data_IF_895139811082
#
_entry.id   IF_895139811082
#
_cell.length_a   1.000
_cell.length_b   1.000
_cell.length_c   1.000
_cell.angle_alpha   90.00
_cell.angle_beta   90.00
_cell.angle_gamma   90.00
#
_symmetry.space_group_name_H-M   'P 1'
#
loop_
_entity.id
_entity.type
_entity.pdbx_description
1 polymer ?
#
# COMPACT_ATOMS: atom_id res chain seq x y z
N UNK A 1 -6.30 -10.66 21.84
CA UNK A 1 -5.34 -9.18 22.03
C UNK A 1 -6.32 -8.20 22.02
N UNK A 2 -6.69 -6.74 22.90
CA UNK A 2 -7.52 -5.73 22.48
C UNK A 2 -7.07 -4.80 21.37
N UNK A 3 -7.92 -4.77 20.72
CA UNK A 3 -7.65 -3.92 19.30
C UNK A 3 -7.48 -2.63 19.82
N UNK A 4 -6.69 -1.58 19.19
CA UNK A 4 -7.13 -0.45 19.04
C UNK A 4 -8.08 0.39 18.49
N UNK A 5 -8.80 1.32 19.19
CA UNK A 5 -9.72 2.09 18.34
C UNK A 5 -9.46 3.20 17.56
N UNK A 6 -10.12 3.13 16.33
CA UNK A 6 -10.08 3.91 15.18
C UNK A 6 -11.24 4.31 14.61
N UNK A 7 -11.25 5.77 14.39
CA UNK A 7 -12.80 5.92 13.64
C UNK A 7 -12.42 6.41 12.42
N UNK A 8 -13.62 6.19 11.17
CA UNK A 8 -13.18 5.98 9.78
C UNK A 8 -14.63 6.93 9.35
N UNK A 9 -14.65 7.84 8.79
CA UNK A 9 -15.07 8.61 7.53
C UNK A 9 -15.21 7.92 6.39
N UNK A 10 -16.53 7.08 5.62
CA UNK A 10 -16.63 6.62 4.47
C UNK A 10 -17.43 7.24 3.32
N UNK A 11 -16.91 7.39 2.36
CA UNK A 11 -17.71 8.24 1.24
C UNK A 11 -17.10 7.72 0.03
N UNK A 12 -18.33 7.29 -0.62
CA UNK A 12 -18.13 6.52 -2.40
C UNK A 12 -18.88 6.55 -2.86
N UNK A 13 -18.80 6.74 -4.39
CA UNK A 13 -19.44 6.42 -5.93
C UNK A 13 -20.11 5.37 -5.66
N UNK A 14 -19.76 4.20 -5.44
CA UNK A 14 -20.51 2.76 -5.50
C UNK A 14 -21.22 2.53 -3.95
N UNK A 15 -22.03 1.39 -4.23
CA UNK A 15 -22.46 0.55 -2.89
C UNK A 15 -20.80 -0.08 -2.40
N UNK A 16 -20.97 0.64 -0.95
CA UNK A 16 -19.47 0.37 -0.08
C UNK A 16 -19.97 -0.99 1.00
N UNK A 17 -21.39 -1.21 1.13
CA UNK A 17 -21.87 -2.16 2.29
C UNK A 17 -21.05 -3.43 2.54
N UNK A 18 -20.28 -4.04 1.68
CA UNK A 18 -19.27 -5.48 1.89
C UNK A 18 -18.15 -4.87 2.22
N UNK A 19 -17.48 -3.57 1.75
CA UNK A 19 -16.17 -3.27 2.43
C UNK A 19 -16.60 -2.76 3.89
N UNK A 20 -17.69 -2.33 4.51
CA UNK A 20 -18.10 -1.72 5.40
C UNK A 20 -18.18 -3.19 6.40
N UNK A 21 -18.66 -4.01 5.71
CA UNK A 21 -19.24 -5.43 6.72
C UNK A 21 -18.06 -6.15 6.79
N UNK A 22 -16.79 -6.18 6.23
CA UNK A 22 -15.46 -6.64 6.18
C UNK A 22 -14.71 -5.70 6.89
N UNK A 23 -14.43 -4.46 7.17
CA UNK A 23 -13.57 -3.49 7.78
C UNK A 23 -14.04 -3.99 9.31
N UNK A 24 -15.65 -3.67 9.57
CA UNK A 24 -15.49 -4.24 11.13
C UNK A 24 -15.21 -5.51 11.44
N UNK A 25 -15.18 -6.23 10.47
CA UNK A 25 -14.69 -7.48 11.15
C UNK A 25 -12.88 -7.96 11.26
N UNK A 26 -12.74 -6.78 10.41
CA UNK A 26 -10.89 -6.94 10.47
C UNK A 26 -10.42 -6.92 11.91
N UNK A 27 -8.87 -7.57 11.67
CA UNK A 27 -8.22 -8.21 12.80
C UNK A 27 -7.57 -7.05 13.25
N UNK A 28 -7.27 -5.94 12.43
CA UNK A 28 -6.48 -4.64 12.59
C UNK A 28 -6.58 -3.68 13.95
N UNK A 29 -7.93 -2.79 13.74
CA UNK A 29 -8.32 -1.89 14.56
C UNK A 29 -10.18 -2.53 14.96
N UNK A 30 -10.44 -1.63 16.06
CA UNK A 30 -11.68 -1.53 16.64
C UNK A 30 -12.35 -0.25 15.84
N UNK A 31 -13.13 -0.32 14.67
CA UNK A 31 -13.38 0.58 13.67
C UNK A 31 -14.93 0.94 14.21
N UNK A 32 -14.70 2.25 14.50
CA UNK A 32 -15.94 3.18 14.51
C UNK A 32 -15.97 3.81 13.20
N UNK A 33 -17.17 3.23 12.31
CA UNK A 33 -17.65 3.44 11.07
C UNK A 33 -18.54 4.60 10.82
N UNK A 34 -18.33 5.62 10.11
CA UNK A 34 -19.63 6.54 9.96
C UNK A 34 -19.67 6.58 8.25
N UNK A 35 -20.84 6.62 7.66
CA UNK A 35 -20.58 6.50 6.28
C UNK A 35 -21.99 7.26 5.88
N UNK A 36 -22.02 7.78 4.64
CA UNK A 36 -23.13 8.11 4.01
C UNK A 36 -23.52 7.69 3.04
N UNK A 37 -24.71 7.76 2.21
CA UNK A 37 -25.21 6.61 1.22
C UNK A 37 -24.35 6.67 -0.02
N UNK A 38 -24.60 5.65 -0.40
CA UNK A 38 -23.32 6.09 -1.77
C UNK A 38 -23.76 7.21 -3.15
N UNK A 39 -23.02 6.98 -3.81
CA UNK A 39 -23.46 8.26 -4.76
C UNK A 39 -23.73 9.85 -4.79
N UNK A 40 -23.11 9.97 -3.06
CA UNK A 40 -23.40 11.17 -2.72
C UNK A 40 -22.18 12.10 -2.16
N UNK A 41 -21.11 11.32 -3.02
CA UNK A 41 -19.69 12.24 -2.90
C UNK A 41 -19.65 13.95 -3.10
N UNK A 42 -20.33 14.16 -3.88
CA UNK A 42 -19.62 15.86 -4.37
C UNK A 42 -20.48 16.70 -3.42
N UNK A 43 -22.08 16.43 -3.36
CA UNK A 43 -22.86 16.68 -2.36
C UNK A 43 -22.06 16.86 -0.97
N UNK A 44 -21.40 15.72 -0.27
CA UNK A 44 -21.18 15.55 0.81
C UNK A 44 -19.42 16.43 1.41
N UNK A 45 -19.10 16.38 -0.18
CA UNK A 45 -17.74 16.85 -0.09
C UNK A 45 -17.91 18.60 0.11
N UNK A 46 -18.97 19.07 -0.68
CA UNK A 46 -19.30 20.85 -0.78
C UNK A 46 -20.06 20.61 0.39
N UNK A 47 -20.64 20.37 1.20
CA UNK A 47 -21.76 20.74 2.41
C UNK A 47 -20.83 20.49 3.57
N UNK A 48 -20.17 21.46 4.24
CA UNK A 48 -19.87 21.83 5.50
C UNK A 48 -20.82 21.56 6.84
N UNK A 49 -22.15 21.26 6.72
CA UNK A 49 -23.35 21.01 7.66
C UNK A 49 -23.44 19.41 7.59
N UNK A 50 -22.87 18.73 6.94
CA UNK A 50 -23.11 17.03 6.36
C UNK A 50 -22.81 16.47 8.07
N UNK A 51 -23.80 15.60 8.18
CA UNK A 51 -23.86 14.77 9.39
C UNK A 51 -22.68 14.60 9.66
N UNK A 52 -21.88 13.85 8.78
CA UNK A 52 -20.85 12.61 8.83
C UNK A 52 -19.67 13.87 9.36
N UNK A 53 -19.26 15.20 9.54
CA UNK A 53 -18.43 15.60 9.41
C UNK A 53 -18.92 16.41 11.39
N UNK A 54 -20.15 15.82 11.90
CA UNK A 54 -20.34 16.83 13.20
C UNK A 54 -18.59 15.90 14.21
N UNK A 55 -18.39 15.11 14.20
CA UNK A 55 -17.26 14.84 14.69
C UNK A 55 -16.02 14.33 14.29
N UNK A 56 -14.80 14.96 14.74
CA UNK A 56 -13.49 14.66 13.92
C UNK A 56 -13.44 13.24 13.98
N UNK A 57 -12.99 12.52 12.72
CA UNK A 57 -12.11 10.89 12.63
C UNK A 57 -10.93 11.32 12.42
N UNK A 58 -10.17 10.07 12.72
CA UNK A 58 -8.78 9.54 12.28
C UNK A 58 -8.51 9.86 10.89
N UNK A 59 -9.93 8.73 9.88
CA UNK A 59 -9.52 8.90 9.02
C UNK A 59 -10.75 9.25 8.02
N UNK A 60 -11.20 9.78 6.90
CA UNK A 60 -11.74 9.86 5.69
C UNK A 60 -11.21 9.03 5.14
N UNK A 61 -12.04 8.20 4.46
CA UNK A 61 -11.73 7.52 3.00
C UNK A 61 -12.98 8.13 2.09
N UNK A 62 -12.36 8.52 0.91
CA UNK A 62 -13.15 9.32 0.08
C UNK A 62 -13.01 7.86 -1.45
N UNK A 63 -13.84 7.18 -2.00
CA UNK A 63 -13.33 6.14 -2.75
C UNK A 63 -14.58 6.56 -4.18
N UNK A 64 -13.42 6.61 -5.01
CA UNK A 64 -14.57 7.05 -5.88
C UNK A 64 -14.52 6.38 -7.46
N UNK A 65 -15.04 6.30 -8.35
CA UNK A 65 -15.22 5.62 -9.79
C UNK A 65 -14.25 6.58 -10.48
N UNK A 66 -13.87 6.30 -11.91
CA UNK A 66 -13.32 7.93 -12.63
C UNK A 66 -14.47 8.71 -13.47
N UNK A 67 -15.61 7.73 -13.27
CA UNK A 67 -16.96 8.14 -14.27
C UNK A 67 -17.81 9.08 -13.62
N UNK A 68 -17.28 8.38 -12.21
CA UNK A 68 -17.79 9.31 -11.43
C UNK A 68 -17.85 10.79 -10.81
N UNK A 69 -16.22 10.77 -11.11
CA UNK A 69 -15.48 12.23 -11.05
C UNK A 69 -15.87 12.66 -12.41
N UNK A 70 -15.87 12.57 -13.50
CA UNK A 70 -15.64 12.95 -14.82
C UNK A 70 -16.90 12.21 -15.76
N UNK A 71 -17.77 13.54 -16.14
CA UNK A 71 -18.35 12.67 -17.36
C UNK A 71 -18.02 12.17 -18.37
N UNK A 72 -17.02 13.20 -19.24
CA UNK A 72 -16.38 12.96 -20.13
C UNK A 72 -15.53 11.46 -20.04
N UNK A 73 -15.23 10.94 -18.98
CA UNK A 73 -14.45 9.75 -18.93
C UNK A 73 -15.26 8.71 -19.13
N UNK A 74 -16.82 9.36 -18.62
CA UNK A 74 -18.16 7.69 -18.82
C UNK A 74 -18.60 7.89 -20.33
N UNK A 75 -18.72 9.03 -21.08
CA UNK A 75 -18.34 8.76 -22.63
C UNK A 75 -17.22 8.02 -23.00
N UNK A 76 -16.27 8.10 -22.77
CA UNK A 76 -15.38 7.02 -23.14
C UNK A 76 -15.40 5.50 -23.21
N UNK A 77 -15.98 5.33 -21.82
CA UNK A 77 -16.63 3.73 -21.46
C UNK A 77 -18.11 3.62 -22.48
N UNK A 78 -18.41 4.39 -23.30
CA UNK A 78 -19.81 4.21 -23.78
C UNK A 78 -19.29 4.43 -25.18
N UNK A 79 -18.15 4.04 -25.68
CA UNK A 79 -17.39 4.03 -26.95
C UNK A 79 -17.39 5.34 -27.48
N UNK A 80 -17.53 7.01 -26.62
CA UNK A 80 -18.01 8.25 -27.72
C UNK A 80 -16.48 9.05 -27.19
N UNK A 81 -16.52 10.03 -28.32
CA UNK A 81 -14.58 10.79 -28.17
C UNK A 81 -15.40 11.53 -26.51
N UNK A 82 -14.24 11.91 -25.93
CA UNK A 82 -14.14 12.40 -24.67
C UNK A 82 -12.98 13.44 -25.02
N UNK A 83 -13.45 14.72 -24.45
CA UNK A 83 -12.33 16.14 -24.29
C UNK A 83 -11.43 15.77 -22.87
N UNK A 84 -9.98 15.62 -22.74
CA UNK A 84 -9.37 15.23 -22.15
C UNK A 84 -8.89 16.56 -21.25
N UNK A 85 -9.37 17.58 -22.18
CA UNK A 85 -9.08 19.17 -20.85
C UNK A 85 -10.23 19.58 -19.86
N UNK A 86 -11.49 18.85 -20.22
CA UNK A 86 -12.59 18.50 -19.33
C UNK A 86 -12.35 17.73 -18.17
N UNK A 87 -11.70 16.82 -18.68
CA UNK A 87 -11.49 15.61 -18.05
C UNK A 87 -10.37 16.29 -16.84
N UNK A 88 -9.34 16.94 -17.30
CA UNK A 88 -8.41 17.68 -16.19
C UNK A 88 -9.51 18.80 -15.37
N UNK A 89 -10.12 19.35 -15.87
CA UNK A 89 -11.26 20.46 -15.03
C UNK A 89 -11.80 19.79 -14.11
N UNK A 90 -12.65 18.31 -14.29
CA UNK A 90 -13.23 17.70 -13.37
C UNK A 90 -12.22 17.07 -11.99
N UNK A 91 -11.13 16.38 -12.66
CA UNK A 91 -10.21 16.09 -11.82
C UNK A 91 -10.40 17.20 -10.65
N UNK A 92 -9.51 18.43 -11.19
CA UNK A 92 -9.50 20.09 -10.48
C UNK A 92 -10.33 20.05 -9.35
N UNK A 93 -11.87 20.48 -10.03
CA UNK A 93 -12.81 20.46 -9.03
C UNK A 93 -12.72 19.28 -8.04
N UNK A 94 -12.93 17.86 -8.44
CA UNK A 94 -12.93 16.90 -7.58
C UNK A 94 -11.47 16.94 -6.31
N UNK A 95 -10.42 17.23 -6.87
CA UNK A 95 -9.45 17.69 -5.77
C UNK A 95 -9.60 19.03 -4.95
N UNK A 96 -10.30 20.08 -5.46
CA UNK A 96 -11.35 21.12 -4.91
C UNK A 96 -11.66 20.63 -3.67
N UNK A 97 -12.62 20.17 -3.89
CA UNK A 97 -13.71 19.69 -2.93
C UNK A 97 -12.89 18.41 -2.17
N UNK A 98 -11.86 17.76 -2.35
CA UNK A 98 -11.54 16.97 -1.15
C UNK A 98 -10.37 18.47 -0.15
N UNK A 99 -9.62 19.31 -0.63
CA UNK A 99 -8.68 20.19 -0.23
C UNK A 99 -9.91 20.41 1.28
N UNK A 100 -11.31 20.65 0.59
CA UNK A 100 -12.11 21.87 1.69
C UNK A 100 -12.10 20.55 3.05
N UNK A 101 -12.14 19.40 2.96
CA UNK A 101 -12.54 18.48 4.16
C UNK A 101 -11.22 17.98 4.67
N UNK A 102 -9.61 18.31 4.54
CA UNK A 102 -8.92 18.20 5.66
C UNK A 102 -9.09 18.54 6.89
N UNK A 103 -9.78 19.31 7.25
CA UNK A 103 -9.77 19.59 8.59
C UNK A 103 -10.68 18.78 9.51
N UNK A 104 -11.39 17.73 8.79
CA UNK A 104 -12.74 16.92 9.33
C UNK A 104 -11.92 15.76 9.56
N UNK A 105 -10.80 15.12 9.15
CA UNK A 105 -10.00 13.89 9.71
C UNK A 105 -7.98 14.49 9.81
N UNK A 106 -7.51 13.45 10.44
CA UNK A 106 -6.18 13.38 10.55
C UNK A 106 -5.26 13.49 9.40
N UNK A 107 -6.53 12.18 8.35
CA UNK A 107 -5.91 11.55 7.41
C UNK A 107 -6.68 11.62 6.48
N UNK A 108 -6.92 11.98 5.22
CA UNK A 108 -7.63 11.64 3.93
C UNK A 108 -6.89 10.74 3.06
N UNK A 109 -7.64 9.31 2.80
CA UNK A 109 -7.76 8.42 1.91
C UNK A 109 -8.23 8.37 0.90
N UNK A 110 -7.45 8.57 -0.32
CA UNK A 110 -7.88 8.37 -1.56
C UNK A 110 -7.49 7.21 -2.52
N UNK A 111 -7.87 5.96 -3.12
CA UNK A 111 -7.46 4.86 -3.67
C UNK A 111 -7.79 5.51 -5.06
N UNK A 112 -6.34 5.54 -6.07
CA UNK A 112 -6.13 5.86 -7.64
C UNK A 112 -7.11 5.07 -7.87
N UNK A 113 -7.92 5.26 -9.19
CA UNK A 113 -9.18 4.99 -10.34
C UNK A 113 -8.31 3.69 -10.79
N UNK A 114 -8.92 2.80 -10.58
CA UNK A 114 -9.00 1.82 -11.69
C UNK A 114 -10.33 1.17 -12.53
N UNK A 115 -10.14 0.92 -13.62
CA UNK A 115 -11.72 0.61 -14.07
C UNK A 115 -12.48 -0.20 -13.36
N UNK A 116 -13.84 -0.27 -13.36
CA UNK A 116 -14.99 -1.53 -12.73
C UNK A 116 -14.86 -2.85 -13.44
N UNK A 117 -14.53 -2.97 -14.23
CA UNK A 117 -14.67 -4.18 -14.76
C UNK A 117 -13.57 -4.22 -16.16
N UNK A 118 -12.68 -5.24 -16.24
CA UNK A 118 -11.93 -5.56 -17.27
C UNK A 118 -12.32 -5.10 -18.77
N UNK A 119 -12.00 -4.19 -19.09
CA UNK A 119 -12.23 -3.48 -20.74
C UNK A 119 -11.80 -4.55 -21.90
N UNK A 120 -12.74 -4.77 -22.73
CA UNK A 120 -12.62 -5.97 -24.03
C UNK A 120 -12.75 -4.57 -24.97
N UNK A 121 -11.56 -3.02 -25.12
CA UNK A 121 -11.76 -2.58 -26.20
C UNK A 121 -10.74 -2.98 -26.97
N UNK A 122 -11.01 -1.83 -28.21
CA UNK A 122 -10.30 -2.46 -29.41
C UNK A 122 -8.45 -1.82 -28.93
N UNK A 123 -7.88 -2.58 -28.96
CA UNK A 123 -6.07 -2.50 -28.75
C UNK A 123 -5.35 -1.20 -29.45
N UNK A 124 -5.95 -0.95 -30.88
CA UNK A 124 -5.76 0.29 -31.13
C UNK A 124 -5.56 1.72 -30.72
N UNK A 125 -6.58 1.55 -29.88
CA UNK A 125 -7.47 2.90 -29.57
C UNK A 125 -7.32 3.15 -28.06
N UNK A 126 -6.78 2.20 -27.68
CA UNK A 126 -6.42 2.01 -26.06
C UNK A 126 -5.46 3.22 -25.02
N UNK A 127 -4.84 3.47 -25.72
CA UNK A 127 -3.56 4.80 -25.46
C UNK A 127 -4.14 6.29 -26.77
N UNK A 128 -5.00 6.22 -26.96
CA UNK A 128 -5.58 7.42 -27.80
C UNK A 128 -6.02 8.48 -26.72
N UNK A 129 -5.73 9.90 -27.33
CA UNK A 129 -6.24 10.97 -26.30
C UNK A 129 -7.74 10.92 -26.18
N UNK A 130 -8.05 10.83 -27.27
CA UNK A 130 -9.59 11.01 -27.99
C UNK A 130 -10.57 10.31 -27.37
N UNK A 131 -10.20 9.03 -27.16
CA UNK A 131 -10.74 7.54 -27.41
C UNK A 131 -10.36 6.59 -26.54
N UNK A 132 -8.78 6.74 -25.79
CA UNK A 132 -7.99 5.73 -24.53
C UNK A 132 -9.24 5.40 -23.70
N UNK A 133 -9.11 4.41 -22.87
CA UNK A 133 -9.91 4.39 -21.28
C UNK A 133 -8.78 4.68 -20.70
N UNK A 134 -7.50 3.44 -21.07
CA UNK A 134 -6.19 3.81 -20.31
C UNK A 134 -5.68 4.77 -20.39
N UNK A 135 -5.30 5.43 -21.42
CA UNK A 135 -4.38 6.83 -21.53
C UNK A 135 -5.58 7.35 -20.83
N UNK A 136 -6.39 7.79 -20.62
CA UNK A 136 -7.42 9.10 -19.99
C UNK A 136 -7.24 8.66 -18.18
N UNK A 137 -7.11 7.30 -18.11
CA UNK A 137 -7.27 6.70 -16.50
C UNK A 137 -6.15 6.76 -16.17
N UNK A 138 -4.73 6.72 -16.72
CA UNK A 138 -3.64 7.18 -16.38
C UNK A 138 -3.35 9.02 -16.14
N UNK A 139 -3.97 9.58 -16.72
CA UNK A 139 -3.93 10.95 -17.21
C UNK A 139 -4.65 11.72 -15.79
N UNK A 140 -5.72 10.75 -15.56
CA UNK A 140 -6.49 11.47 -14.97
C UNK A 140 -5.62 11.16 -12.72
N UNK A 141 -4.88 9.81 -12.93
CA UNK A 141 -4.59 9.38 -11.61
C UNK A 141 -2.88 9.99 -11.58
N UNK A 142 -2.75 10.80 -12.80
CA UNK A 142 -1.27 11.64 -12.97
C UNK A 142 -1.43 13.22 -12.19
N UNK A 143 -2.69 13.02 -12.72
CA UNK A 143 -3.31 14.91 -12.37
C UNK A 143 -3.75 14.54 -10.93
N UNK A 144 -3.92 13.72 -10.32
CA UNK A 144 -4.59 13.48 -8.79
C UNK A 144 -3.43 13.25 -8.09
N UNK A 145 -2.39 12.71 -8.53
CA UNK A 145 -1.38 12.78 -7.83
C UNK A 145 -0.42 14.49 -7.69
N UNK A 146 -0.95 15.38 -8.90
CA UNK A 146 0.25 16.32 -9.25
C UNK A 146 -0.29 17.47 -7.92
N UNK A 147 -1.85 17.04 -8.04
CA UNK A 147 -2.54 17.84 -6.83
C UNK A 147 -3.05 17.92 -5.59
N UNK A 148 -2.62 16.45 -5.05
CA UNK A 148 -2.69 16.01 -3.95
C UNK A 148 -1.13 15.86 -2.95
N UNK A 149 0.02 15.84 -4.08
CA UNK A 149 1.36 14.93 -3.54
C UNK A 149 1.93 15.95 -2.50
N UNK A 150 1.89 16.86 -2.64
CA UNK A 150 2.28 17.58 -1.60
C UNK A 150 1.47 18.30 -0.40
N UNK A 151 0.18 17.89 -0.20
CA UNK A 151 -0.65 18.10 0.82
C UNK A 151 -0.58 16.82 1.78
N UNK A 152 -0.05 17.54 3.11
CA UNK A 152 0.45 16.34 4.16
C UNK A 152 -0.47 15.51 4.51
N UNK A 153 -2.00 15.24 4.52
CA UNK A 153 -2.52 14.90 5.24
C UNK A 153 -3.58 13.92 4.41
N UNK A 154 -3.33 14.07 2.93
CA UNK A 154 -3.66 13.32 1.92
C UNK A 154 -2.87 12.06 1.00
N UNK A 155 -3.29 11.26 1.52
CA UNK A 155 -2.58 9.87 0.69
C UNK A 155 -3.43 9.29 -0.61
N UNK A 156 -2.83 8.95 -1.71
CA UNK A 156 -3.16 8.08 -2.56
C UNK A 156 -3.19 7.10 -2.65
N UNK A 157 -4.36 5.73 -2.18
CA UNK A 157 -3.75 4.32 -1.96
C UNK A 157 -3.50 3.79 -3.11
N UNK A 158 -2.89 2.57 -3.89
CA UNK A 158 -2.07 1.95 -4.68
C UNK A 158 -3.25 0.59 -5.47
N UNK A 159 -4.65 1.02 -5.58
CA UNK A 159 -5.30 0.19 -6.17
C UNK A 159 -5.19 -0.85 -7.07
N UNK A 160 -3.91 0.14 -8.07
CA UNK A 160 -3.32 -1.40 -8.52
C UNK A 160 -2.63 -2.44 -8.14
N UNK A 161 -1.85 -2.30 -6.79
CA UNK A 161 -1.24 -3.31 -5.94
C UNK A 161 -2.03 -4.31 -5.19
N UNK A 162 -3.66 -3.64 -5.33
CA UNK A 162 -4.74 -4.82 -4.84
C UNK A 162 -4.94 -5.74 -5.48
N UNK A 163 -5.38 -5.03 -7.14
CA UNK A 163 -5.95 -5.52 -8.14
C UNK A 163 -4.58 -7.10 -8.93
N UNK A 164 -3.06 -6.60 -8.50
CA UNK A 164 -2.04 -7.39 -8.73
C UNK A 164 -2.00 -8.31 -7.67
N UNK A 165 -1.96 -8.28 -6.50
CA UNK A 165 -1.98 -9.00 -5.28
C UNK A 165 -3.39 -10.08 -5.33
N UNK A 166 -4.61 -10.06 -5.45
CA UNK A 166 -5.77 -10.92 -5.90
C UNK A 166 -5.92 -11.49 -7.06
N UNK A 167 -5.42 -10.36 -8.19
CA UNK A 167 -5.72 -11.16 -9.56
C UNK A 167 -6.90 -10.53 -9.92
N UNK A 168 -6.74 -10.04 -11.31
CA UNK A 168 -7.93 -9.45 -12.00
C UNK A 168 -9.18 -10.10 -12.15
N UNK A 169 -9.23 -11.63 -12.14
CA UNK A 169 -10.24 -12.52 -12.42
C UNK A 169 -11.12 -12.26 -11.24
N UNK A 170 -9.97 -11.98 -9.97
CA UNK A 170 -10.86 -12.19 -9.19
C UNK A 170 -11.15 -10.80 -7.77
N UNK A 171 -10.37 -10.02 -8.86
CA UNK A 171 -11.20 -8.41 -8.14
C UNK A 171 -11.77 -8.07 -8.52
N UNK A 172 -12.87 -8.02 -9.63
CA UNK A 172 -14.69 -7.90 -9.77
C UNK A 172 -15.32 -9.05 -9.66
N UNK A 173 -17.09 -8.14 -9.98
CA UNK A 173 -17.93 -9.08 -9.24
C UNK A 173 -18.58 -8.55 -10.40
N UNK A 174 -19.05 -8.56 -11.72
CA UNK A 174 -20.19 -8.63 -12.47
C UNK A 174 -21.46 -8.77 -11.83
N UNK A 175 -21.67 -10.07 -10.89
CA UNK A 175 -22.93 -10.45 -10.42
C UNK A 175 -23.15 -9.12 -9.38
N UNK A 176 -22.24 -8.62 -8.81
CA UNK A 176 -22.54 -7.92 -7.51
C UNK A 176 -22.89 -6.48 -8.10
N UNK A 177 -22.14 -5.93 -9.37
CA UNK A 177 -22.23 -4.90 -10.30
C UNK A 177 -23.43 -4.67 -10.18
N UNK A 178 -24.52 -5.42 -11.25
CA UNK A 178 -25.62 -5.58 -11.37
C UNK A 178 -26.56 -5.79 -10.35
N UNK A 179 -26.11 -6.22 -9.44
CA UNK A 179 -27.32 -6.52 -8.17
C UNK A 179 -27.54 -5.42 -7.03
N UNK A 180 -26.28 -5.07 -6.60
CA UNK A 180 -25.95 -3.77 -5.61
C UNK A 180 -25.13 -2.82 -6.12
N UNK A 181 -24.66 -2.41 -6.97
CA UNK A 181 -23.99 -1.52 -7.68
C UNK A 181 -22.38 -1.47 -7.09
N UNK A 182 -21.94 -2.50 -6.32
CA UNK A 182 -20.72 -3.15 -5.61
C UNK A 182 -19.75 -3.37 -6.55
N UNK A 183 -18.35 -2.79 -7.07
CA UNK A 183 -17.79 -3.40 -8.53
C UNK A 183 -16.76 -4.68 -8.33
N UNK A 184 -16.43 -4.52 -6.68
CA UNK A 184 -14.95 -5.23 -6.67
C UNK A 184 -16.13 -6.41 -5.46
N UNK A 185 -15.08 -7.64 -5.35
CA UNK A 185 -15.42 -8.60 -4.98
C UNK A 185 -15.03 -8.41 -3.41
N UNK A 186 -14.86 -9.58 -1.99
CA UNK A 186 -14.15 -9.50 -1.00
C UNK A 186 -12.91 -9.62 -0.97
N UNK A 187 -12.51 -10.12 -1.84
CA UNK A 187 -10.73 -10.47 -2.12
C UNK A 187 -10.41 -9.00 -2.48
N UNK A 188 -10.98 -8.11 -2.90
CA UNK A 188 -9.90 -7.04 -3.12
C UNK A 188 -10.10 -6.00 -2.44
N UNK A 189 -11.37 -6.07 -1.71
CA UNK A 189 -11.76 -5.10 -0.40
C UNK A 189 -10.62 -5.76 0.70
N UNK A 190 -10.52 -6.46 1.19
CA UNK A 190 -9.38 -7.47 2.28
C UNK A 190 -8.25 -6.48 1.64
N UNK A 191 -7.85 -6.82 0.67
CA UNK A 191 -6.20 -6.17 0.23
C UNK A 191 -6.58 -4.39 0.50
N UNK A 192 -7.82 -3.75 0.26
CA UNK A 192 -7.53 -2.39 0.66
C UNK A 192 -7.83 -2.38 1.90
N UNK A 193 -8.66 -2.86 2.75
CA UNK A 193 -8.65 -2.84 4.06
C UNK A 193 -7.42 -3.42 4.45
N UNK A 194 -6.33 -4.14 4.69
CA UNK A 194 -4.90 -4.23 4.96
C UNK A 194 -4.25 -3.11 4.71
N UNK A 195 -4.02 -2.57 3.48
CA UNK A 195 -3.41 -1.36 3.10
C UNK A 195 -3.82 -0.23 3.68
N UNK A 196 -4.80 0.15 3.75
CA UNK A 196 -5.47 1.16 5.04
C UNK A 196 -5.24 0.98 6.15
N UNK A 197 -5.24 -0.06 6.95
CA UNK A 197 -4.93 -0.48 8.33
C UNK A 197 -3.21 -0.28 8.57
N UNK A 198 -2.47 -0.65 7.49
CA UNK A 198 -1.03 -0.54 7.66
C UNK A 198 -0.75 0.63 7.84
N UNK A 199 -1.34 1.76 6.55
CA UNK A 199 -1.17 3.21 6.61
C UNK A 199 -1.48 3.99 8.05
N UNK A 200 -2.72 3.57 8.00
CA UNK A 200 -3.13 4.16 9.63
C UNK A 200 -2.13 3.50 10.73
N UNK A 201 -1.86 2.73 10.98
CA UNK A 201 -1.09 2.03 12.10
C UNK A 201 1.04 2.59 12.12
N UNK A 202 1.22 3.19 10.47
CA UNK A 202 2.37 3.85 10.47
C UNK A 202 1.88 5.60 10.93
N UNK A 203 1.16 5.88 10.98
CA UNK A 203 0.81 7.33 11.54
C UNK A 203 0.75 7.46 12.58
N UNK A 204 0.02 6.36 12.91
CA UNK A 204 0.00 6.17 14.95
C UNK A 204 1.53 5.98 15.64
N UNK A 205 2.62 5.42 14.79
CA UNK A 205 3.80 4.91 15.41
C UNK A 205 3.58 3.52 15.47
N UNK A 206 2.63 2.61 14.89
CA UNK A 206 2.82 1.21 15.82
C UNK A 206 3.54 0.25 14.60
N UNK A 207 3.72 0.77 13.80
CA UNK A 207 4.77 -0.23 12.56
C UNK A 207 5.99 -0.28 13.36
N UNK A 208 6.63 -1.90 13.28
CA UNK A 208 7.77 -2.39 13.46
C UNK A 208 8.99 -1.88 13.24
N UNK A 209 9.84 -1.62 14.32
CA UNK A 209 10.72 -0.57 14.11
C UNK A 209 11.80 -1.21 13.84
N UNK A 210 12.13 -2.51 14.10
CA UNK A 210 13.35 -3.14 13.95
C UNK A 210 13.09 -4.51 13.96
N UNK A 211 13.95 -4.83 12.73
CA UNK A 211 13.97 -6.17 11.98
C UNK A 211 15.51 -6.76 12.88
N UNK A 212 15.46 -8.07 12.85
CA UNK A 212 16.41 -8.57 13.98
C UNK A 212 16.59 -10.11 12.48
N UNK A 213 17.81 -10.22 12.38
CA UNK A 213 18.26 -11.08 11.39
C UNK A 213 19.00 -12.02 11.38
N UNK A 214 19.05 -13.52 10.97
CA UNK A 214 20.24 -14.09 11.04
C UNK A 214 21.04 -14.31 10.22
N UNK A 215 22.06 -15.08 9.47
CA UNK A 215 23.43 -15.20 8.95
C UNK A 215 23.35 -16.26 8.24
N UNK A 216 23.56 -17.51 9.12
CA UNK A 216 22.91 -18.47 7.83
C UNK A 216 21.96 -18.92 7.18
N UNK A 217 22.08 -19.35 5.84
CA UNK A 217 20.75 -19.53 5.07
C UNK A 217 19.79 -18.61 5.29
N UNK A 218 20.65 -17.34 5.20
CA UNK A 218 19.08 -16.00 6.12
C UNK A 218 19.80 -15.14 5.23
N UNK A 219 21.46 -14.73 5.36
CA UNK A 219 21.95 -13.60 4.48
C UNK A 219 22.51 -14.27 3.60
N UNK A 220 22.72 -15.36 3.39
CA UNK A 220 23.69 -16.08 2.42
C UNK A 220 23.25 -17.88 2.47
N UNK A 221 23.59 -18.28 1.33
CA UNK A 221 23.70 -20.05 1.70
C UNK A 221 24.89 -20.67 2.08
N UNK A 222 24.40 -21.73 2.78
CA UNK A 222 25.44 -22.25 3.88
C UNK A 222 25.81 -21.60 5.02
N UNK A 223 26.98 -22.39 5.33
CA UNK A 223 27.39 -22.23 7.34
C UNK A 223 28.25 -21.68 7.14
N UNK A 224 28.90 -20.25 7.56
CA UNK A 224 29.78 -19.87 7.09
C UNK A 224 31.31 -20.48 7.96
N UNK A 225 31.25 -21.24 9.13
CA UNK A 225 31.84 -21.77 10.31
C UNK A 225 32.36 -22.86 9.56
N UNK A 226 32.03 -23.76 8.22
CA UNK A 226 32.22 -24.63 7.80
C UNK A 226 32.24 -24.77 6.55
N UNK A 227 31.89 -24.01 5.84
CA UNK A 227 32.48 -23.70 3.87
C UNK A 227 33.72 -22.71 4.27
N UNK A 228 33.25 -21.61 4.88
CA UNK A 228 34.65 -20.64 4.97
C UNK A 228 33.95 -19.65 4.33
N UNK A 229 34.09 -18.30 4.64
CA UNK A 229 33.17 -16.99 3.21
C UNK A 229 33.90 -16.75 2.38
N UNK A 230 34.55 -17.86 1.61
CA UNK A 230 34.89 -17.47 0.24
C UNK A 230 33.49 -18.71 -0.98
N UNK A 231 33.30 -19.42 0.15
CA UNK A 231 32.39 -20.47 -0.45
C UNK A 231 30.97 -20.40 -0.39
N UNK A 232 30.65 -19.17 0.53
CA UNK A 232 29.24 -19.00 0.52
C UNK A 232 28.37 -18.61 -0.60
N UNK A 233 26.95 -18.93 -0.51
CA UNK A 233 26.51 -18.91 -1.83
C UNK A 233 26.04 -17.82 -2.11
N UNK A 234 26.21 -16.34 -2.48
CA UNK A 234 25.51 -15.10 -2.37
C UNK A 234 26.47 -14.63 -3.58
N UNK A 235 25.45 -13.94 -4.72
CA UNK A 235 25.77 -13.27 -5.54
C UNK A 235 25.59 -13.97 -6.83
N UNK A 236 25.42 -13.36 -8.04
CA UNK A 236 25.16 -13.86 -9.56
C UNK A 236 25.33 -14.69 -9.91
N UNK A 237 26.43 -15.89 -9.35
CA UNK A 237 27.02 -16.87 -10.14
C UNK A 237 25.77 -18.30 -10.32
N UNK A 238 24.95 -18.27 -9.45
CA UNK A 238 23.95 -19.22 -9.56
C UNK A 238 22.57 -18.37 -8.66
N UNK A 239 21.75 -19.01 -9.24
CA UNK A 239 19.77 -18.09 -9.02
C UNK A 239 19.62 -17.78 -7.63
N UNK A 240 20.21 -19.27 -6.35
CA UNK A 240 19.73 -19.23 -5.32
C UNK A 240 21.06 -17.58 -4.64
N UNK A 241 22.35 -17.90 -4.81
CA UNK A 241 23.33 -16.27 -5.19
C UNK A 241 22.58 -15.29 -5.24
N UNK A 242 21.97 -15.00 -6.31
CA UNK A 242 20.92 -14.27 -6.68
C UNK A 242 19.74 -13.51 -6.00
N UNK A 243 19.00 -14.80 -5.13
CA UNK A 243 17.76 -14.46 -4.43
C UNK A 243 18.12 -14.01 -2.77
N UNK A 244 19.69 -14.76 -2.51
CA UNK A 244 20.04 -13.93 -1.23
C UNK A 244 20.83 -12.93 -1.85
N UNK A 245 21.18 -12.21 -2.46
CA UNK A 245 21.51 -10.95 -2.66
C UNK A 245 20.23 -9.79 -2.86
N UNK A 246 19.56 -10.11 -3.66
CA UNK A 246 17.87 -9.54 -3.94
C UNK A 246 17.86 -9.22 -2.55
N UNK A 247 17.57 -10.35 -1.48
CA UNK A 247 16.85 -10.33 -0.26
C UNK A 247 17.47 -9.18 0.32
N UNK A 248 19.12 -9.03 0.82
CA UNK A 248 19.71 -7.97 1.31
C UNK A 248 19.55 -6.39 1.17
N UNK A 249 19.55 -6.26 -0.64
CA UNK A 249 18.91 -5.35 -1.13
C UNK A 249 17.58 -4.80 -0.85
N UNK A 250 17.03 -5.77 -0.81
CA UNK A 250 15.50 -5.19 0.15
C UNK A 250 15.61 -4.84 1.80
N UNK A 251 16.40 -5.36 2.04
CA UNK A 251 16.90 -5.12 4.08
C UNK A 251 17.06 -3.65 3.81
N UNK A 252 18.26 -3.44 2.89
CA UNK A 252 18.91 -2.11 2.71
C UNK A 252 18.28 -1.16 2.54
N UNK A 253 16.93 -1.29 1.56
CA UNK A 253 15.99 -0.60 1.25
C UNK A 253 14.98 -0.36 2.23
N UNK A 254 14.71 -1.71 3.47
CA UNK A 254 13.74 -1.47 4.50
C UNK A 254 14.59 -0.38 5.75
N UNK A 255 16.02 -0.75 5.93
CA UNK A 255 16.69 0.43 6.41
C UNK A 255 16.82 1.67 5.81
N UNK A 256 16.41 2.27 4.45
CA UNK A 256 16.77 3.30 4.04
C UNK A 256 15.00 3.84 4.53
N UNK A 257 14.63 3.23 4.55
CA UNK A 257 12.91 3.89 4.94
C UNK A 257 13.16 3.92 6.53
N UNK A 258 14.02 3.61 7.41
CA UNK A 258 13.97 4.30 8.66
C UNK A 258 14.03 2.86 9.90
N UNK A 259 14.07 1.54 9.11
CA UNK A 259 13.99 0.31 9.92
C UNK A 259 15.29 -0.01 10.32
N UNK A 260 15.15 -0.35 12.04
CA UNK A 260 16.66 -0.71 12.40
C UNK A 260 17.14 -2.23 11.91
N UNK A 261 18.40 -2.16 11.97
CA UNK A 261 18.88 -3.39 11.64
C UNK A 261 19.19 -4.14 13.04
N UNK A 262 19.55 -5.40 13.40
CA UNK A 262 20.34 -6.03 14.00
C UNK A 262 20.39 -7.27 13.71
N UNK A 263 21.67 -8.27 14.31
CA UNK A 263 21.61 -9.50 13.87
C UNK A 263 21.67 -10.28 15.27
N UNK A 264 21.29 -11.26 14.93
CA UNK A 264 21.09 -12.39 16.04
C UNK A 264 21.33 -14.04 15.09
N UNK A 265 22.66 -14.29 15.39
CA UNK A 265 23.12 -15.57 15.08
C UNK A 265 24.38 -16.81 16.12
N UNK A 266 23.61 -18.19 15.64
CA UNK A 266 24.67 -19.10 16.34
C UNK A 266 25.99 -18.97 15.19
N UNK A 267 26.78 -18.40 15.66
CA UNK A 267 28.09 -18.56 14.70
C UNK A 267 29.69 -17.73 15.56
N UNK A 268 30.79 -18.91 15.04
CA UNK A 268 31.78 -17.70 15.62
C UNK A 268 31.85 -16.00 15.03
N UNK A 269 32.16 -14.75 16.27
CA UNK A 269 31.77 -13.59 15.97
C UNK A 269 32.83 -13.22 14.66
N UNK A 270 33.85 -13.70 15.09
CA UNK A 270 35.08 -13.13 14.10
C UNK A 270 35.08 -13.71 12.95
N UNK A 271 34.37 -14.78 12.62
CA UNK A 271 34.23 -15.90 11.01
C UNK A 271 33.22 -15.42 10.82
N UNK A 272 32.59 -14.99 11.07
CA UNK A 272 30.68 -14.20 11.01
C UNK A 272 30.95 -12.28 10.43
N UNK A 273 31.43 -12.11 10.88
CA UNK A 273 31.98 -10.20 10.53
C UNK A 273 32.75 -10.49 9.68
N UNK A 274 33.97 -11.40 9.47
CA UNK A 274 35.32 -11.22 8.49
C UNK A 274 34.33 -11.85 6.72
N UNK A 275 33.33 -12.69 7.24
CA UNK A 275 32.35 -13.20 5.81
C UNK A 275 31.77 -11.88 5.41
N UNK A 276 31.22 -11.09 6.29
CA UNK A 276 30.44 -10.02 6.00
C UNK A 276 31.45 -8.90 5.25
N UNK A 277 32.39 -8.72 6.05
CA UNK A 277 33.42 -7.49 5.13
C UNK A 277 33.76 -7.64 4.53
N UNK A 278 34.19 -9.45 3.76
CA UNK A 278 35.35 -9.88 2.75
C UNK A 278 34.53 -10.07 1.53
N UNK A 279 33.63 -10.47 1.62
CA UNK A 279 32.53 -11.22 0.65
C UNK A 279 32.20 -10.44 -0.15
N UNK A 280 32.50 -10.38 -1.73
CA UNK A 280 32.24 -9.22 -2.65
C UNK A 280 31.05 -8.80 -2.89
N UNK A 281 30.25 -9.98 -3.06
CA UNK A 281 29.00 -9.82 -3.24
C UNK A 281 28.11 -9.59 -2.41
N UNK A 282 28.21 -9.36 -1.16
CA UNK A 282 27.38 -8.58 0.18
C UNK A 282 27.24 -7.25 -0.02
N UNK A 283 25.81 -7.04 0.15
CA UNK A 283 25.06 -5.74 0.05
C UNK A 283 25.42 -4.89 1.51
N UNK A 284 24.75 -5.53 2.18
CA UNK A 284 25.06 -5.11 3.66
C UNK A 284 26.79 -5.67 4.30
N UNK A 285 26.70 -4.01 4.97
CA UNK A 285 27.90 -4.44 5.72
C UNK A 285 27.35 -3.66 7.52
N UNK A 286 28.42 -4.27 8.14
CA UNK A 286 28.46 -4.12 9.85
C UNK A 286 27.70 -3.30 9.94
N UNK A 287 28.01 -1.40 9.25
CA UNK A 287 27.58 -0.27 9.74
C UNK A 287 26.11 -0.09 9.22
N UNK A 288 25.49 -1.30 8.64
CA UNK A 288 24.14 -1.55 8.72
C UNK A 288 23.15 -1.67 9.79
N UNK A 289 23.51 -2.47 10.83
CA UNK A 289 23.40 -2.76 12.08
C UNK A 289 24.08 -2.13 13.24
N UNK A 290 22.66 -1.55 14.05
CA UNK A 290 23.14 -1.09 15.59
C UNK A 290 23.42 -1.78 15.97
N UNK A 291 23.27 -2.96 16.25
CA UNK A 291 23.73 -3.69 17.20
C UNK A 291 23.68 -5.29 16.89
N UNK A 292 24.79 -6.46 17.51
CA UNK A 292 24.37 -7.89 16.68
C UNK A 292 24.71 -8.70 17.96
N UNK A 293 24.15 -9.45 18.17
CA UNK A 293 24.63 -10.89 18.76
C UNK A 293 24.94 -12.25 18.03
N UNK A 294 26.18 -12.70 17.98
CA UNK A 294 26.89 -13.67 17.45
C UNK A 294 27.18 -14.42 18.38
N UNK A 295 26.87 -15.39 18.57
CA UNK A 295 27.42 -15.77 19.76
C UNK A 295 26.68 -17.63 19.60
N UNK A 296 27.17 -18.50 21.10
CA UNK A 296 26.14 -19.63 20.92
C UNK A 296 25.34 -19.88 22.08
N UNK A 297 24.63 -18.61 22.80
CA UNK A 297 23.72 -18.68 23.55
C UNK A 297 22.41 -18.79 22.96
N UNK A 298 21.13 -18.75 24.07
CA UNK A 298 20.07 -19.08 22.95
C UNK A 298 19.27 -17.69 22.27
N UNK A 299 19.15 -17.90 21.20
CA UNK A 299 18.62 -17.13 20.57
C UNK A 299 17.45 -16.13 21.16
N UNK A 300 16.54 -16.65 21.87
CA UNK A 300 15.42 -15.82 22.19
C UNK A 300 16.29 -14.80 23.43
N UNK A 301 16.69 -15.43 24.36
CA UNK A 301 17.21 -14.50 25.04
C UNK A 301 18.33 -12.98 24.50
N UNK A 302 18.93 -13.44 23.39
CA UNK A 302 19.66 -12.53 22.58
C UNK A 302 18.73 -11.24 22.01
N UNK A 303 17.61 -12.28 21.09
CA UNK A 303 16.40 -11.23 20.63
C UNK A 303 16.07 -10.28 22.00
N UNK A 304 15.71 -11.03 23.25
CA UNK A 304 15.00 -9.85 24.16
C UNK A 304 16.04 -8.94 24.43
N UNK A 305 17.33 -9.40 25.08
CA UNK A 305 18.11 -8.22 25.06
C UNK A 305 18.86 -7.50 24.02
N UNK A 306 18.44 -7.40 23.22
CA UNK A 306 18.18 -6.31 21.85
C UNK A 306 16.89 -5.45 21.91
N UNK A 307 16.03 -6.13 21.72
CA UNK A 307 14.52 -5.32 22.55
C UNK A 307 14.93 -4.43 23.68
N UNK A 308 15.71 -4.72 24.37
CA UNK A 308 15.85 -3.78 25.76
C UNK A 308 16.74 -2.49 25.75
N UNK A 309 18.02 -3.00 24.66
CA UNK A 309 18.32 -1.89 24.37
C UNK A 309 17.95 -0.60 23.43
#
# INVERSE_FOLDING_TARGET
>A
MIKNKASINIISSFNHSNFVGLLRNSPYFDWQINEVDYNQVFQTLTSSNARIWSKKADITLVWTTPESVSSEFQKLQNKNVANSELIKEDVNYFCTCLKSIKDYSDIVLIPNWILKQPNESSLALTYSKDFGLEYNLAFMNYYLSQQLGNEKNFFILNSFKWLSNCGIENAYSSKLWYLTKTPFSNVFFNEAISDLSNLYGLTKGLSKKLLILDLDDTLWGGIVGEVGWKNLRIGGHDHLGEAFRDFQIQIKSLKNQGIILALVSKNDETIAIEAINSHPEMVLSMEDFVTHRINWEDKAKNIVDIAHE
#
